data_IF_288732618672
#
_entry.id   IF_288732618672
#
_cell.length_a   1.000
_cell.length_b   1.000
_cell.length_c   1.000
_cell.angle_alpha   90.00
_cell.angle_beta   90.00
_cell.angle_gamma   90.00
#
_symmetry.space_group_name_H-M   'P 1'
#
loop_
_entity.id
_entity.type
_entity.pdbx_description
1 polymer ?
#
# COMPACT_ATOMS: atom_id res chain seq x y z
N UNK A 1 -11.40 -12.13 23.99
CA UNK A 1 -10.68 -13.12 23.91
C UNK A 1 -10.36 -12.74 22.42
N UNK A 2 -9.37 -12.10 22.09
CA UNK A 2 -9.03 -11.87 20.76
C UNK A 2 -7.37 -12.29 20.74
N UNK A 3 -7.56 -13.04 19.48
CA UNK A 3 -6.53 -14.24 19.03
C UNK A 3 -5.78 -13.44 18.11
N UNK A 4 -4.26 -12.50 19.18
CA UNK A 4 -3.02 -11.91 18.31
C UNK A 4 -2.52 -13.41 17.42
N UNK A 5 -2.62 -13.09 15.96
CA UNK A 5 -1.89 -14.48 15.27
C UNK A 5 -0.57 -13.53 15.19
N UNK A 6 0.41 -14.29 16.53
CA UNK A 6 1.76 -13.93 16.34
C UNK A 6 2.44 -15.94 16.06
N UNK A 7 2.60 -15.26 14.55
CA UNK A 7 3.43 -16.06 14.02
C UNK A 7 5.09 -16.06 14.99
N UNK A 8 5.23 -16.82 15.65
CA UNK A 8 6.35 -16.95 16.11
C UNK A 8 7.21 -17.91 15.54
N UNK A 9 8.43 -17.44 15.01
CA UNK A 9 9.24 -18.73 14.29
C UNK A 9 10.29 -18.57 15.60
N UNK A 10 10.59 -19.51 16.57
CA UNK A 10 11.80 -19.81 17.39
C UNK A 10 12.82 -20.27 16.89
N UNK A 11 13.71 -19.57 16.37
CA UNK A 11 15.29 -19.51 16.04
C UNK A 11 16.08 -19.93 16.72
N UNK A 12 16.19 -20.93 17.55
CA UNK A 12 17.26 -21.15 18.71
C UNK A 12 18.87 -21.30 18.58
N UNK A 13 19.42 -20.38 18.13
CA UNK A 13 20.65 -20.20 17.99
C UNK A 13 21.35 -19.40 19.65
N UNK A 14 22.34 -20.02 19.95
CA UNK A 14 23.18 -19.68 21.14
C UNK A 14 21.83 -19.08 22.52
N UNK A 15 20.70 -19.79 22.77
CA UNK A 15 19.94 -19.29 24.05
C UNK A 15 19.77 -17.71 24.20
N UNK A 16 19.50 -17.07 23.35
CA UNK A 16 18.79 -15.87 22.99
C UNK A 16 17.74 -16.12 21.72
N UNK A 17 16.58 -16.09 22.38
CA UNK A 17 14.95 -15.96 21.63
C UNK A 17 15.51 -14.57 20.92
N UNK A 18 15.14 -14.80 19.54
CA UNK A 18 15.08 -13.57 18.88
C UNK A 18 13.75 -13.17 18.56
N UNK A 19 13.19 -12.35 18.99
CA UNK A 19 11.31 -11.78 18.67
C UNK A 19 11.84 -11.36 17.66
N UNK A 20 11.27 -11.57 16.56
CA UNK A 20 10.93 -10.84 14.98
C UNK A 20 9.78 -10.24 15.01
N UNK A 21 9.50 -9.12 15.44
CA UNK A 21 8.39 -8.53 14.99
C UNK A 21 8.21 -7.61 13.67
N UNK A 22 7.29 -8.49 13.34
CA UNK A 22 6.88 -8.08 11.59
C UNK A 22 6.12 -7.33 11.92
N UNK A 23 6.79 -5.66 11.23
CA UNK A 23 5.62 -4.53 11.31
C UNK A 23 5.30 -4.10 9.71
N UNK A 24 3.78 -4.21 9.88
CA UNK A 24 3.58 -4.47 8.72
C UNK A 24 3.26 -3.05 8.08
N UNK A 25 4.04 -2.71 7.02
CA UNK A 25 4.62 -1.38 6.20
C UNK A 25 3.21 -0.36 5.89
N UNK A 26 3.09 0.66 6.38
CA UNK A 26 1.96 1.75 6.05
C UNK A 26 1.85 2.13 5.05
N UNK A 27 0.94 2.83 3.96
CA UNK A 27 1.19 3.85 2.80
C UNK A 27 2.13 5.02 3.33
N UNK A 28 2.29 5.76 2.57
CA UNK A 28 3.01 6.76 2.93
C UNK A 28 1.50 8.07 2.57
N UNK A 29 2.10 9.54 3.04
CA UNK A 29 1.21 10.40 3.06
C UNK A 29 0.37 10.85 1.75
N UNK A 30 1.64 10.58 0.66
CA UNK A 30 1.18 11.23 -0.79
C UNK A 30 0.04 9.79 -1.43
N UNK A 31 0.29 8.66 -0.84
CA UNK A 31 -0.80 7.34 -1.13
C UNK A 31 -1.92 7.64 -0.42
N UNK A 32 -1.93 7.93 0.99
CA UNK A 32 -2.70 8.48 1.88
C UNK A 32 -4.09 9.06 0.95
N UNK A 33 -3.63 10.22 0.46
CA UNK A 33 -4.06 11.63 0.06
C UNK A 33 -4.54 10.92 -1.51
N UNK A 34 -4.09 10.20 -2.15
CA UNK A 34 -4.32 9.40 -3.52
C UNK A 34 -5.56 8.53 -3.26
N UNK A 35 -5.56 7.78 -2.53
CA UNK A 35 -6.94 6.78 -1.58
C UNK A 35 -8.05 7.50 -1.27
N UNK A 36 -7.89 8.77 -0.58
CA UNK A 36 -9.17 9.45 -0.48
C UNK A 36 -9.68 10.04 -1.52
N UNK A 37 -8.49 11.24 -2.53
CA UNK A 37 -8.87 11.42 -3.49
C UNK A 37 -10.24 10.19 -4.29
N UNK A 38 -9.62 8.85 -4.47
CA UNK A 38 -10.07 7.95 -5.15
C UNK A 38 -11.50 7.46 -4.19
N UNK A 39 -12.09 7.71 -3.54
CA UNK A 39 -12.86 7.15 -2.46
C UNK A 39 -12.55 6.22 -1.65
N UNK A 40 -11.66 6.00 -1.22
CA UNK A 40 -11.00 4.74 -0.21
C UNK A 40 -12.32 5.09 1.55
N UNK A 41 -12.69 4.00 1.23
CA UNK A 41 -13.53 3.84 2.53
C UNK A 41 -13.67 2.89 3.49
N UNK A 42 -12.43 2.23 3.38
CA UNK A 42 -12.03 1.11 4.29
C UNK A 42 -11.60 1.47 5.91
N UNK A 43 -12.41 0.99 6.57
CA UNK A 43 -11.44 1.50 8.13
C UNK A 43 -10.47 0.97 8.24
N UNK A 44 -9.67 1.53 9.44
CA UNK A 44 -7.97 1.67 9.31
C UNK A 44 -7.62 1.79 10.62
N UNK A 45 -6.51 1.03 11.27
CA UNK A 45 -6.10 1.76 12.96
C UNK A 45 -5.25 2.99 12.97
N UNK A 46 -4.86 3.59 11.34
CA UNK A 46 -3.83 4.33 11.23
C UNK A 46 -4.40 5.37 10.92
N UNK A 47 -4.59 6.83 11.13
CA UNK A 47 -4.22 8.07 10.48
C UNK A 47 -2.92 8.59 10.35
N UNK A 48 -2.51 9.47 9.49
CA UNK A 48 -1.73 10.21 8.86
C UNK A 48 -1.78 11.60 8.64
N UNK A 49 -1.25 12.58 9.25
CA UNK A 49 -1.45 13.88 9.10
C UNK A 49 -0.58 14.77 7.89
N UNK A 50 -0.50 16.21 8.01
CA UNK A 50 -0.14 16.59 6.82
C UNK A 50 1.74 16.46 7.30
N UNK A 51 1.81 16.51 8.38
CA UNK A 51 3.48 16.68 9.30
C UNK A 51 3.50 15.34 9.09
N UNK A 52 3.29 13.92 8.62
CA UNK A 52 3.33 12.96 8.35
C UNK A 52 3.75 12.43 9.80
N UNK A 53 2.95 12.76 10.98
CA UNK A 53 3.12 11.74 12.08
C UNK A 53 1.59 10.76 11.81
N UNK A 54 2.17 10.08 11.75
CA UNK A 54 1.31 8.60 12.30
C UNK A 54 0.68 8.08 13.36
N UNK A 55 -0.99 8.24 13.56
CA UNK A 55 -1.65 7.90 15.01
C UNK A 55 -2.27 6.98 14.78
N UNK A 56 -2.05 5.53 15.73
CA UNK A 56 -2.52 4.58 16.08
C UNK A 56 -3.85 5.04 17.16
N UNK A 57 -4.67 4.36 16.56
CA UNK A 57 -5.91 4.04 17.15
C UNK A 57 -6.93 2.23 17.93
N UNK A 58 -7.10 2.06 18.62
CA UNK A 58 -7.64 0.99 19.29
C UNK A 58 -8.58 0.62 18.13
N UNK A 59 -9.31 1.14 17.86
CA UNK A 59 -10.48 0.97 17.26
C UNK A 59 -10.38 1.36 15.65
N UNK A 60 -11.13 0.75 14.46
CA UNK A 60 -10.74 1.06 13.46
C UNK A 60 -11.43 2.40 12.87
N UNK A 61 -10.89 3.24 12.79
CA UNK A 61 -11.69 4.57 12.16
C UNK A 61 -12.25 4.80 10.70
N UNK A 62 -12.63 5.60 10.46
CA UNK A 62 -13.15 5.93 9.10
C UNK A 62 -13.24 7.25 8.47
N UNK A 63 -13.06 7.44 7.44
CA UNK A 63 -13.50 8.89 6.96
C UNK A 63 -13.96 9.85 7.65
N UNK A 64 -15.10 9.63 8.05
CA UNK A 64 -15.70 10.47 9.30
C UNK A 64 -14.82 11.28 10.15
N UNK A 65 -13.76 10.49 10.78
CA UNK A 65 -12.82 10.82 11.72
C UNK A 65 -11.83 11.52 11.46
N UNK A 66 -11.71 11.70 10.32
CA UNK A 66 -10.89 12.53 9.71
C UNK A 66 -10.53 14.08 9.99
N UNK A 67 -10.16 14.49 10.60
CA UNK A 67 -10.06 16.03 10.88
C UNK A 67 -9.87 16.98 9.26
N UNK A 68 -10.80 17.68 9.13
CA UNK A 68 -10.87 18.80 7.99
C UNK A 68 -11.00 20.14 8.96
N UNK A 69 -9.85 21.11 8.03
CA UNK A 69 -9.90 22.85 8.57
C UNK A 69 -9.82 23.45 7.28
N UNK A 70 -11.23 24.48 7.14
CA UNK A 70 -11.31 25.35 6.02
C UNK A 70 -11.57 24.13 4.68
N UNK A 71 -12.82 23.58 4.68
CA UNK A 71 -12.74 22.36 3.78
C UNK A 71 -11.32 21.73 3.36
N UNK A 72 -10.31 21.95 3.88
CA UNK A 72 -9.21 20.58 3.91
C UNK A 72 -8.82 19.45 4.41
N UNK A 73 -8.83 18.61 3.99
CA UNK A 73 -8.41 17.22 5.09
C UNK A 73 -6.80 17.66 5.54
N UNK A 74 -6.98 17.56 6.86
CA UNK A 74 -5.29 17.81 7.96
C UNK A 74 -5.07 16.29 8.39
N UNK A 75 -6.00 15.29 8.30
CA UNK A 75 -5.72 13.85 8.58
C UNK A 75 -6.19 12.86 7.63
N UNK A 76 -5.42 11.84 6.90
CA UNK A 76 -5.65 10.82 6.24
C UNK A 76 -5.79 8.94 7.04
N UNK A 77 -6.98 8.57 6.09
CA UNK A 77 -6.86 6.93 6.48
C UNK A 77 -5.60 6.39 6.22
N UNK A 78 -4.58 5.76 7.07
CA UNK A 78 -3.59 5.17 6.44
C UNK A 78 -4.00 3.59 6.53
N UNK A 79 -4.13 2.97 5.71
CA UNK A 79 -4.20 1.72 5.94
C UNK A 79 -2.18 1.00 5.57
N UNK A 80 -2.42 -0.23 6.37
CA UNK A 80 -1.18 -0.79 5.77
C UNK A 80 -1.36 -1.27 3.91
N UNK A 81 0.00 -1.36 3.49
CA UNK A 81 -0.05 -1.49 1.58
C UNK A 81 -1.06 -2.81 1.45
N UNK A 82 -0.77 -3.92 2.10
CA UNK A 82 -1.43 -4.91 1.30
C UNK A 82 -3.31 -4.54 1.84
N UNK A 83 -3.59 -3.81 2.11
CA UNK A 83 -4.90 -3.37 2.28
C UNK A 83 -5.20 -2.26 1.42
N UNK A 84 -4.57 -1.39 0.90
CA UNK A 84 -4.51 -0.38 0.08
C UNK A 84 -4.45 -1.25 -1.64
N UNK A 85 -4.01 -2.56 -1.47
CA UNK A 85 -3.79 -3.42 -2.73
C UNK A 85 -5.13 -4.68 -3.22
N UNK A 86 -5.43 -4.21 -1.82
CA UNK A 86 -6.85 -5.32 -1.69
C UNK A 86 -7.83 -4.42 -2.02
N UNK A 87 -8.00 -3.13 -1.54
CA UNK A 87 -9.14 -2.17 -2.03
C UNK A 87 -9.14 -1.90 -3.66
N UNK A 88 -7.88 -1.41 -3.96
CA UNK A 88 -7.51 -1.32 -5.10
C UNK A 88 -8.43 -2.65 -6.13
N UNK A 89 -7.98 -3.95 -6.23
CA UNK A 89 -8.30 -5.06 -7.14
C UNK A 89 -9.80 -5.39 -6.64
N UNK A 90 -10.31 -4.93 -5.40
CA UNK A 90 -12.27 -5.83 -4.96
C UNK A 90 -13.01 -4.58 -5.52
N UNK A 91 -12.40 -3.14 -5.58
CA UNK A 91 -13.19 -2.08 -5.44
C UNK A 91 -12.87 -1.21 -6.79
N UNK A 92 -11.97 -1.56 -7.26
CA UNK A 92 -11.72 -1.02 -8.82
C UNK A 92 -10.96 -1.35 -9.72
N UNK A 93 -10.87 -2.97 -9.24
CA UNK A 93 -10.71 -3.68 -10.47
C UNK A 93 -9.46 -3.96 -11.02
N UNK A 94 -8.23 -2.81 -10.24
CA UNK A 94 -6.89 -3.31 -10.86
C UNK A 94 -6.09 -4.02 -9.80
N UNK A 95 -5.54 -4.98 -10.13
CA UNK A 95 -4.50 -5.87 -9.58
C UNK A 95 -3.13 -5.38 -9.83
N UNK A 96 -2.58 -4.70 -8.68
CA UNK A 96 -0.85 -3.83 -8.58
C UNK A 96 -0.48 -5.69 -7.51
N UNK A 97 0.66 -6.07 -8.21
CA UNK A 97 1.90 -7.00 -7.99
C UNK A 97 3.03 -6.72 -8.30
N UNK A 98 4.16 -7.14 -7.66
CA UNK A 98 5.46 -7.20 -7.45
C UNK A 98 6.07 -8.24 -7.55
N UNK A 99 7.09 -8.30 -8.73
CA UNK A 99 8.37 -8.98 -9.70
C UNK A 99 9.72 -9.08 -8.80
N UNK A 100 10.20 -10.66 -9.30
CA UNK A 100 11.71 -10.54 -8.19
C UNK A 100 12.50 -10.76 -9.55
N UNK A 101 13.29 -9.38 -9.89
CA UNK A 101 14.17 -9.17 -10.96
C UNK A 101 15.39 -10.15 -10.39
N UNK A 102 16.24 -9.98 -12.07
CA UNK A 102 18.02 -10.06 -11.47
C UNK A 102 18.44 -9.02 -10.48
N UNK A 103 19.51 -9.23 -9.87
CA UNK A 103 20.22 -8.61 -8.85
C UNK A 103 19.52 -8.09 -7.87
N UNK A 104 18.58 -8.75 -7.13
CA UNK A 104 17.75 -8.84 -5.81
C UNK A 104 16.90 -8.01 -5.95
N UNK A 105 16.48 -7.18 -7.26
CA UNK A 105 15.77 -5.99 -7.22
C UNK A 105 13.98 -6.24 -7.25
N UNK A 106 13.24 -5.43 -7.11
CA UNK A 106 11.83 -5.68 -7.27
C UNK A 106 11.05 -4.81 -8.50
N UNK A 107 10.43 -5.32 -9.15
CA UNK A 107 9.77 -4.42 -10.26
C UNK A 107 8.17 -4.39 -9.86
N UNK A 108 7.58 -3.14 -9.94
CA UNK A 108 6.12 -3.45 -10.37
C UNK A 108 5.30 -3.68 -11.55
N UNK A 109 4.11 -4.50 -11.59
CA UNK A 109 3.39 -4.33 -12.41
C UNK A 109 2.12 -4.56 -11.77
N UNK A 110 1.18 -4.42 -13.29
CA UNK A 110 -0.55 -4.28 -12.68
C UNK A 110 -1.29 -4.82 -14.26
N UNK A 111 -2.71 -4.98 -13.72
CA UNK A 111 -2.93 -5.19 -14.76
C UNK A 111 -4.63 -4.88 -14.24
N UNK A 112 -5.09 -4.14 -15.01
CA UNK A 112 -6.62 -3.67 -15.28
C UNK A 112 -7.57 -4.19 -15.97
N UNK A 113 -8.62 -4.99 -14.64
CA UNK A 113 -9.37 -6.33 -15.46
C UNK A 113 -10.75 -5.33 -16.00
N UNK A 114 -10.91 -4.33 -16.17
CA UNK A 114 -12.23 -3.22 -16.96
C UNK A 114 -12.15 -2.92 -18.08
N UNK A 115 -10.44 -3.50 -18.15
CA UNK A 115 -10.05 -2.98 -19.68
C UNK A 115 -9.94 -4.06 -20.59
N UNK A 116 -9.76 -4.52 -21.85
CA UNK A 116 -9.03 -5.79 -22.87
C UNK A 116 -7.67 -5.84 -22.55
N UNK A 117 -7.28 -6.55 -22.24
CA UNK A 117 -6.10 -7.14 -22.20
C UNK A 117 -4.54 -6.40 -22.82
N UNK A 118 -5.29 -6.08 -24.44
CA UNK A 118 -4.24 -5.17 -25.10
C UNK A 118 -4.27 -4.06 -24.52
N UNK A 119 -4.93 -3.39 -24.19
CA UNK A 119 -4.97 -1.98 -23.40
C UNK A 119 -4.62 -2.30 -22.07
N UNK A 120 -4.54 -3.05 -21.09
CA UNK A 120 -3.71 -3.70 -19.94
C UNK A 120 -2.47 -3.55 -19.99
N UNK A 121 -2.00 -4.10 -21.28
CA UNK A 121 -0.48 -4.26 -21.77
C UNK A 121 0.04 -3.06 -21.80
N UNK A 122 -0.85 -2.37 -22.74
CA UNK A 122 -0.77 -0.89 -23.05
C UNK A 122 -0.24 -0.15 -22.01
N UNK A 123 -1.00 -0.29 -21.06
CA UNK A 123 -0.93 0.76 -19.43
C UNK A 123 0.28 0.19 -19.27
N UNK A 124 0.94 -0.76 -18.87
CA UNK A 124 2.02 -1.23 -18.40
C UNK A 124 3.00 -0.76 -18.84
N UNK A 125 3.48 -0.62 -20.78
CA UNK A 125 4.02 -0.12 -21.30
C UNK A 125 4.33 0.80 -21.44
N UNK A 126 3.32 1.99 -21.17
CA UNK A 126 3.55 3.43 -21.16
C UNK A 126 4.02 3.68 -19.55
N UNK A 127 3.49 3.13 -18.46
CA UNK A 127 4.74 3.82 -17.36
C UNK A 127 6.40 3.08 -17.03
N UNK A 128 6.43 1.74 -18.18
CA UNK A 128 7.85 1.62 -18.42
C UNK A 128 8.15 2.47 -19.79
N UNK A 129 7.59 3.24 -20.21
CA UNK A 129 8.32 4.12 -21.49
C UNK A 129 9.26 4.39 -20.90
N UNK A 130 10.59 4.85 -21.30
CA UNK A 130 11.42 6.27 -21.29
C UNK A 130 12.63 5.65 -21.05
N UNK A 131 12.95 5.27 -19.75
CA UNK A 131 14.16 4.48 -18.93
C UNK A 131 14.37 3.03 -18.44
N UNK A 132 13.47 1.78 -19.21
CA UNK A 132 13.55 0.91 -19.01
C UNK A 132 13.00 0.59 -17.57
N UNK A 133 12.90 -0.94 -17.02
CA UNK A 133 11.90 -0.77 -16.23
C UNK A 133 12.69 -0.65 -14.78
N UNK A 134 11.73 0.14 -14.48
CA UNK A 134 12.37 1.24 -12.65
C UNK A 134 11.96 -0.21 -11.90
N UNK A 135 13.15 0.04 -11.00
CA UNK A 135 12.96 -1.25 -10.26
C UNK A 135 14.07 -0.56 -8.87
N UNK A 136 13.07 -1.35 -7.54
CA UNK A 136 13.55 -0.91 -6.62
C UNK A 136 14.24 -1.81 -5.86
N UNK A 137 14.67 -1.24 -4.10
CA UNK A 137 15.61 -2.02 -3.52
C UNK A 137 14.69 -3.06 -2.53
N UNK A 138 13.64 -2.39 -2.11
CA UNK A 138 12.66 -3.55 -1.54
C UNK A 138 11.30 -3.69 -2.27
N UNK A 139 10.67 -5.27 -1.69
CA UNK A 139 9.16 -5.16 -2.15
C UNK A 139 8.12 -3.92 -1.65
N UNK A 140 8.25 -3.27 -0.54
CA UNK A 140 7.34 -2.58 -0.43
C UNK A 140 7.44 -0.96 -0.81
N UNK A 141 8.51 -1.10 -1.19
CA UNK A 141 8.94 0.36 -1.88
C UNK A 141 8.11 -0.12 -3.25
N UNK A 142 8.54 -0.55 -4.03
CA UNK A 142 7.64 -1.43 -5.48
C UNK A 142 6.08 -1.58 -5.14
N UNK A 143 5.51 -2.14 -4.37
CA UNK A 143 4.50 -2.01 -3.60
C UNK A 143 3.59 -0.76 -4.12
N UNK A 144 4.41 0.10 -3.22
CA UNK A 144 3.94 1.21 -2.63
C UNK A 144 3.73 1.97 -4.19
N UNK A 145 4.88 2.13 -5.27
CA UNK A 145 4.78 2.54 -6.23
C UNK A 145 3.83 2.14 -7.38
N UNK A 146 3.79 1.20 -6.95
CA UNK A 146 2.51 0.54 -8.19
C UNK A 146 0.81 0.82 -7.57
N UNK A 147 1.06 0.88 -6.23
CA UNK A 147 -0.29 1.42 -5.97
C UNK A 147 -0.67 2.67 -6.34
N UNK A 148 -0.04 3.83 -5.75
CA UNK A 148 0.30 4.85 -6.34
C UNK A 148 -0.03 5.49 -7.79
N UNK A 149 0.73 4.66 -8.62
CA UNK A 149 0.78 4.83 -10.49
C UNK A 149 -0.92 3.97 -10.81
N UNK A 150 -1.76 3.10 -10.35
CA UNK A 150 -2.80 2.51 -10.07
C UNK A 150 -3.43 3.45 -9.44
N UNK A 151 -3.57 4.42 -8.95
CA UNK A 151 -4.40 5.38 -8.29
C UNK A 151 -4.40 6.42 -9.17
N UNK A 152 -3.19 7.05 -9.82
CA UNK A 152 -3.75 8.12 -10.83
C UNK A 152 -4.25 8.02 -12.07
N UNK A 153 -4.96 6.19 -12.52
CA UNK A 153 -5.43 5.64 -13.62
C UNK A 153 -6.25 5.83 -13.54
N UNK A 154 -7.18 5.54 -12.22
CA UNK A 154 -8.20 5.21 -12.08
C UNK A 154 -9.30 6.46 -11.29
#
# INVERSE_FOLDING_TARGET
>A
MYCINLFHYDYCFNNRIIYIVMTEELVTLETAKLLKDKGFNWKCEHLIDRNKVITKYDLPQSMSCCTEIDDESVEFLCPVLYVAQKWLREIRGVYVYVELVIGKRWKLSFCDFNVPTEESDWMENEINKGNGYKVYVTYEEALEAGIQEALKLI
#
